data_IF_892743249502
#
_entry.id   IF_892743249502
#
_cell.length_a   1.000
_cell.length_b   1.000
_cell.length_c   1.000
_cell.angle_alpha   90.00
_cell.angle_beta   90.00
_cell.angle_gamma   90.00
#
_symmetry.space_group_name_H-M   'P 1'
#
loop_
_entity.id
_entity.type
_entity.pdbx_description
1 polymer ?
#
# COMPACT_ATOMS: atom_id res chain seq x y z
N UNK A 1 -13.94 -12.44 -12.29
CA UNK A 1 -13.40 -11.32 -11.31
C UNK A 1 -12.74 -10.23 -11.89
N UNK A 2 -10.91 -10.91 -11.72
CA UNK A 2 -10.45 -10.12 -12.12
C UNK A 2 -10.01 -10.01 -13.56
N UNK A 3 -11.05 -11.19 -13.96
CA UNK A 3 -11.06 -11.44 -15.74
C UNK A 3 -12.12 -10.10 -16.16
N UNK A 4 -13.15 -9.25 -15.10
CA UNK A 4 -14.25 -8.30 -14.72
C UNK A 4 -13.51 -7.06 -14.96
N UNK A 5 -12.17 -6.67 -14.51
CA UNK A 5 -11.98 -5.44 -14.29
C UNK A 5 -11.26 -5.06 -15.81
N UNK A 6 -11.91 -3.30 -15.94
CA UNK A 6 -10.93 -2.67 -17.25
C UNK A 6 -9.60 -2.40 -16.92
N UNK A 7 -8.77 -3.32 -17.53
CA UNK A 7 -7.27 -3.41 -17.57
C UNK A 7 -6.24 -2.16 -18.10
N UNK A 8 -7.05 -1.52 -19.15
CA UNK A 8 -6.86 -0.28 -19.14
C UNK A 8 -6.82 1.38 -18.03
N UNK A 9 -8.23 0.73 -17.22
CA UNK A 9 -7.90 1.77 -15.98
C UNK A 9 -6.78 1.64 -15.24
N UNK A 10 -6.81 -0.23 -14.86
CA UNK A 10 -5.36 -0.17 -13.38
C UNK A 10 -4.46 -0.48 -14.42
N UNK A 11 -4.24 0.28 -15.82
CA UNK A 11 -2.82 0.48 -16.31
C UNK A 11 -2.56 1.94 -15.90
N UNK A 12 -3.96 2.85 -15.97
CA UNK A 12 -3.37 4.37 -15.76
C UNK A 12 -3.58 4.14 -14.21
N UNK A 13 -3.53 3.69 -13.57
CA UNK A 13 -3.69 3.32 -12.02
C UNK A 13 -2.06 3.49 -11.99
N UNK A 14 -1.68 1.99 -12.34
CA UNK A 14 -0.42 1.96 -12.39
C UNK A 14 0.95 2.68 -12.78
N UNK A 15 0.42 3.07 -13.92
CA UNK A 15 1.32 4.16 -14.58
C UNK A 15 1.36 6.01 -13.90
N UNK A 16 0.46 6.18 -12.91
CA UNK A 16 0.58 7.31 -12.28
C UNK A 16 1.04 7.38 -10.55
N UNK A 17 1.17 5.70 -10.45
CA UNK A 17 1.70 5.32 -9.10
C UNK A 17 3.37 5.23 -9.77
N UNK A 18 3.63 4.77 -11.00
CA UNK A 18 4.97 4.50 -11.21
C UNK A 18 5.84 6.06 -11.35
N UNK A 19 5.13 7.13 -11.73
CA UNK A 19 5.75 8.37 -12.07
C UNK A 19 5.59 8.96 -10.82
N UNK A 20 4.83 8.61 -9.79
CA UNK A 20 4.69 9.24 -8.38
C UNK A 20 6.45 8.68 -7.69
N UNK A 21 6.39 6.98 -8.33
CA UNK A 21 7.52 6.82 -7.17
C UNK A 21 8.84 7.10 -8.22
N UNK A 22 9.05 7.55 -9.35
CA UNK A 22 10.18 8.37 -10.02
C UNK A 22 10.43 9.13 -9.37
N UNK A 23 9.05 10.66 -9.34
CA UNK A 23 9.13 11.44 -8.31
C UNK A 23 9.82 11.29 -6.98
N UNK A 24 9.03 10.62 -6.33
CA UNK A 24 9.54 10.22 -5.00
C UNK A 24 11.05 9.94 -4.84
N UNK A 25 11.58 9.44 -5.86
CA UNK A 25 13.00 8.73 -5.82
C UNK A 25 13.69 9.45 -5.73
N UNK A 26 13.49 10.65 -7.42
CA UNK A 26 13.91 11.97 -7.48
C UNK A 26 14.26 13.01 -6.36
N UNK A 27 12.89 13.18 -5.71
CA UNK A 27 12.89 13.95 -4.69
C UNK A 27 13.98 13.81 -2.98
N UNK A 28 14.41 12.10 -3.14
CA UNK A 28 14.65 11.64 -2.17
C UNK A 28 16.53 11.78 -2.58
N UNK A 29 16.96 11.34 -3.72
CA UNK A 29 18.49 11.61 -4.29
C UNK A 29 18.81 13.05 -3.97
N UNK A 30 17.61 13.61 -4.16
CA UNK A 30 18.51 15.54 -4.23
C UNK A 30 18.27 16.00 -3.45
N UNK A 31 17.94 15.20 -2.09
CA UNK A 31 17.52 15.88 -1.01
C UNK A 31 16.82 16.92 -0.84
N UNK A 32 15.36 16.66 -1.32
CA UNK A 32 14.86 17.98 -1.35
C UNK A 32 13.60 17.51 -0.30
N UNK A 33 14.12 17.98 0.53
CA UNK A 33 13.30 17.29 2.05
C UNK A 33 11.65 17.59 2.25
N UNK A 34 11.16 18.60 1.98
CA UNK A 34 9.97 19.30 2.02
C UNK A 34 9.25 18.68 1.20
N UNK A 35 9.71 18.50 -0.12
CA UNK A 35 8.80 17.89 -1.17
C UNK A 35 8.52 16.23 -1.32
N UNK A 36 10.01 15.64 -0.73
CA UNK A 36 9.98 14.43 -0.06
C UNK A 36 8.68 13.94 0.52
N UNK A 37 8.54 15.10 2.25
CA UNK A 37 7.73 14.28 2.58
C UNK A 37 6.18 14.87 2.51
N UNK A 38 6.02 15.93 1.96
CA UNK A 38 4.71 16.36 1.19
C UNK A 38 4.30 14.89 0.19
N UNK A 39 4.93 14.71 -0.23
CA UNK A 39 4.75 13.70 -1.24
C UNK A 39 4.64 12.21 -0.47
N UNK A 40 5.29 11.64 -0.11
CA UNK A 40 5.11 10.68 0.53
C UNK A 40 4.10 10.39 2.10
N UNK A 41 3.88 11.44 2.19
CA UNK A 41 2.32 11.66 3.15
C UNK A 41 1.13 12.00 2.37
N UNK A 42 1.24 12.05 1.21
CA UNK A 42 -0.19 12.29 0.17
C UNK A 42 -0.48 14.02 0.26
N UNK A 43 0.47 14.36 0.49
CA UNK A 43 -0.17 16.20 0.58
C UNK A 43 -0.08 16.66 -0.49
N UNK A 44 1.13 16.83 -0.76
CA UNK A 44 1.22 17.52 -2.35
C UNK A 44 0.10 16.21 -3.84
N UNK A 45 0.68 15.28 -3.18
CA UNK A 45 -0.30 14.76 -4.37
C UNK A 45 -1.32 13.63 -3.57
N UNK A 46 -2.10 13.14 -3.79
CA UNK A 46 -3.11 11.99 -3.60
C UNK A 46 -2.08 10.31 -3.63
N UNK A 47 -1.63 10.78 -4.90
CA UNK A 47 -1.23 9.23 -5.73
C UNK A 47 0.28 8.78 -4.84
N UNK A 48 1.08 9.69 -3.76
CA UNK A 48 2.01 9.26 -3.29
C UNK A 48 1.76 8.69 -2.00
N UNK A 49 0.68 8.99 -1.38
CA UNK A 49 0.03 8.17 -0.50
C UNK A 49 -1.57 8.31 -0.01
N UNK A 50 -2.06 7.47 -0.75
CA UNK A 50 -3.94 7.14 -0.47
C UNK A 50 -4.45 7.01 0.87
N UNK A 51 -3.57 6.12 1.62
CA UNK A 51 -3.54 5.81 2.85
C UNK A 51 -3.99 6.91 3.85
N UNK A 52 -2.70 7.95 3.52
CA UNK A 52 -2.40 9.05 3.98
C UNK A 52 -3.82 10.22 3.88
N UNK A 53 -3.59 10.15 2.38
CA UNK A 53 -5.51 11.18 2.23
C UNK A 53 -6.55 11.04 2.69
N UNK A 54 -6.55 9.61 2.60
CA UNK A 54 -7.89 9.31 2.82
C UNK A 54 -8.28 9.53 3.95
N UNK A 55 -7.84 9.62 5.18
CA UNK A 55 -7.79 10.28 6.29
C UNK A 55 -7.24 11.39 6.97
N UNK A 56 -6.75 11.96 6.06
CA UNK A 56 -6.17 13.45 6.21
C UNK A 56 -4.41 13.22 7.18
N UNK A 57 -3.95 12.64 7.28
CA UNK A 57 -3.40 11.70 8.37
C UNK A 57 -1.67 12.64 7.86
N UNK A 58 -1.57 12.55 6.34
CA UNK A 58 -0.33 13.28 6.13
C UNK A 58 -0.01 14.71 7.01
N UNK A 59 -0.92 15.78 6.80
CA UNK A 59 -0.45 17.18 7.82
C UNK A 59 -0.66 16.71 9.48
N UNK A 60 -1.08 15.84 9.75
CA UNK A 60 -1.38 15.24 11.38
C UNK A 60 0.39 14.59 11.83
N UNK A 61 0.56 13.82 10.72
CA UNK A 61 1.80 13.01 11.16
C UNK A 61 3.18 14.30 11.09
N UNK A 62 2.62 14.94 10.23
CA UNK A 62 4.04 16.27 10.08
C UNK A 62 3.79 16.83 11.13
N UNK A 63 2.42 17.72 11.57
CA UNK A 63 2.39 18.48 12.41
C UNK A 63 2.67 17.96 13.93
N UNK A 64 2.93 16.36 14.09
CA UNK A 64 2.44 15.88 15.44
C UNK A 64 4.46 15.74 15.52
N UNK A 65 5.04 15.30 14.99
CA UNK A 65 6.00 14.58 14.90
C UNK A 65 7.49 15.52 14.43
N UNK A 66 8.93 15.22 14.27
CA UNK A 66 9.56 16.04 13.63
C UNK A 66 9.79 15.43 12.82
N UNK A 67 10.56 16.34 11.26
CA UNK A 67 10.45 15.54 10.01
C UNK A 67 11.50 14.87 10.07
N UNK A 68 12.78 14.89 10.49
CA UNK A 68 13.92 14.18 10.99
C UNK A 68 13.62 12.55 10.81
N UNK A 69 12.68 12.70 12.08
CA UNK A 69 12.05 10.94 12.37
C UNK A 69 11.42 10.42 11.44
N UNK A 70 10.21 11.00 10.47
CA UNK A 70 9.70 10.50 9.21
C UNK A 70 10.79 10.11 8.14
N UNK A 71 11.81 10.84 7.94
CA UNK A 71 12.79 10.97 7.21
C UNK A 71 13.78 9.38 7.31
N UNK A 72 14.46 9.51 8.87
CA UNK A 72 14.84 8.28 9.36
C UNK A 72 14.12 7.01 8.88
N UNK A 73 13.35 6.87 9.29
CA UNK A 73 12.18 5.71 8.99
C UNK A 73 11.95 5.50 7.81
N UNK A 74 11.92 6.25 6.34
CA UNK A 74 11.80 6.42 4.82
C UNK A 74 13.13 5.66 4.76
N UNK A 75 14.27 6.38 5.21
CA UNK A 75 15.65 5.89 4.93
C UNK A 75 15.87 4.38 5.47
N UNK A 76 15.13 3.73 6.56
CA UNK A 76 15.30 2.38 7.06
C UNK A 76 14.95 1.76 5.68
N UNK A 77 13.75 2.15 5.08
CA UNK A 77 13.15 1.14 4.03
C UNK A 77 13.89 1.20 3.33
N UNK A 78 14.56 2.10 2.71
CA UNK A 78 15.37 1.92 1.70
C UNK A 78 16.71 0.80 2.00
N UNK A 79 17.44 1.04 2.81
CA UNK A 79 18.12 -0.05 3.57
C UNK A 79 17.83 -1.76 3.73
N UNK A 80 16.68 -1.72 3.84
CA UNK A 80 15.84 -2.81 4.61
C UNK A 80 15.76 -3.69 3.25
N UNK A 81 15.82 -5.25 3.52
CA UNK A 81 15.87 -5.93 2.24
C UNK A 81 15.08 -7.32 2.86
N UNK A 82 14.28 -7.24 3.86
CA UNK A 82 13.76 -8.20 4.67
C UNK A 82 12.37 -7.16 4.83
N UNK A 83 11.54 -7.74 3.55
CA UNK A 83 10.21 -7.04 3.98
C UNK A 83 9.24 -7.70 5.24
N UNK A 84 9.61 -8.68 6.28
CA UNK A 84 8.78 -8.63 7.20
C UNK A 84 9.17 -7.90 8.82
N UNK A 85 10.34 -7.03 8.52
CA UNK A 85 11.13 -6.20 9.62
C UNK A 85 9.93 -4.80 8.85
N UNK A 86 9.69 -4.17 8.04
CA UNK A 86 9.03 -2.92 7.44
C UNK A 86 7.95 -3.12 8.37
N UNK A 87 6.92 -3.68 8.83
CA UNK A 87 5.81 -3.49 10.06
C UNK A 87 6.68 -2.98 11.37
N UNK A 88 7.71 -3.75 12.37
CA UNK A 88 8.31 -3.43 13.11
C UNK A 88 9.30 -2.29 12.70
N UNK A 89 9.81 -2.28 11.94
CA UNK A 89 10.13 -0.32 11.72
C UNK A 89 9.27 0.63 11.67
N UNK A 90 8.14 0.25 11.32
CA UNK A 90 7.18 1.29 11.64
C UNK A 90 6.75 1.53 13.27
N UNK A 91 6.38 0.61 13.65
CA UNK A 91 5.87 0.65 15.25
C UNK A 91 7.15 1.18 16.11
N UNK A 92 8.31 0.66 15.39
CA UNK A 92 9.57 1.09 16.55
C UNK A 92 9.74 2.24 16.36
N UNK A 93 9.69 3.08 15.25
CA UNK A 93 9.90 4.74 15.05
C UNK A 93 8.39 5.34 16.12
N UNK A 94 7.86 4.82 16.19
CA UNK A 94 6.53 5.34 17.56
C UNK A 94 6.29 6.79 16.72
N UNK A 95 5.90 6.61 15.28
CA UNK A 95 5.39 8.51 14.56
C UNK A 95 3.87 8.41 14.69
N UNK A 96 3.56 9.45 15.67
CA UNK A 96 2.20 9.94 15.78
C UNK A 96 1.25 9.70 14.34
N UNK A 97 0.22 9.31 14.73
CA UNK A 97 -0.96 9.14 13.53
C UNK A 97 -0.06 8.35 12.02
N UNK A 98 0.99 7.70 12.39
CA UNK A 98 1.39 7.16 11.44
C UNK A 98 1.14 5.29 11.34
N UNK A 99 0.35 5.22 10.65
CA UNK A 99 -0.06 4.13 10.71
C UNK A 99 0.22 2.79 9.83
N UNK A 100 0.21 1.43 9.55
CA UNK A 100 0.75 0.50 9.16
C UNK A 100 0.67 0.76 7.95
N UNK A 101 -0.73 0.97 7.19
CA UNK A 101 -1.44 1.56 5.71
C UNK A 101 -0.62 2.54 5.38
N UNK A 102 -0.34 3.96 6.11
CA UNK A 102 0.37 4.95 5.85
C UNK A 102 1.78 4.36 5.39
N UNK A 103 2.75 3.96 6.30
CA UNK A 103 4.15 3.71 6.30
C UNK A 103 4.22 2.74 5.21
N UNK A 104 3.49 1.10 5.25
CA UNK A 104 3.62 0.18 3.95
C UNK A 104 3.38 1.11 2.71
N UNK A 105 2.28 1.84 2.68
CA UNK A 105 2.62 2.58 1.40
C UNK A 105 3.95 3.52 0.89
N UNK A 106 4.45 4.16 1.79
CA UNK A 106 5.27 4.72 1.90
C UNK A 106 6.82 3.78 1.85
N UNK A 107 6.53 2.73 2.25
CA UNK A 107 7.33 2.00 1.47
C UNK A 107 7.39 1.25 0.35
N UNK A 108 6.28 1.00 0.15
CA UNK A 108 6.25 0.46 -1.29
C UNK A 108 6.50 1.34 -2.24
N UNK A 109 6.24 2.79 -2.27
CA UNK A 109 7.01 4.11 -3.20
C UNK A 109 8.15 4.45 -2.81
N UNK A 110 8.62 3.98 -2.01
CA UNK A 110 10.07 3.73 -2.10
C UNK A 110 10.97 2.81 -2.73
N UNK A 111 10.27 1.76 -2.26
CA UNK A 111 11.46 0.22 -2.32
C UNK A 111 10.65 -0.52 -2.73
N UNK A 112 9.47 -0.32 -4.15
CA UNK A 112 8.30 -1.34 -4.97
C UNK A 112 8.89 -3.03 -5.42
N UNK A 113 10.38 -2.90 -5.57
CA UNK A 113 10.55 -4.44 -5.41
C UNK A 113 10.24 -5.08 -4.43
N UNK A 114 10.65 -4.29 -3.35
CA UNK A 114 10.80 -5.45 -2.33
C UNK A 114 9.22 -4.88 -0.88
N UNK A 115 8.73 -3.96 -1.13
CA UNK A 115 7.70 -3.78 0.10
C UNK A 115 6.41 -3.75 -0.74
N UNK A 116 5.14 -4.02 -0.72
CA UNK A 116 4.09 -3.85 -0.99
C UNK A 116 3.18 -3.42 0.19
N UNK A 117 1.76 -2.45 -0.61
CA UNK A 117 1.00 -1.78 0.62
C UNK A 117 0.39 -2.58 1.88
N UNK A 118 -0.31 -2.82 2.54
CA UNK A 118 -1.29 -2.85 3.14
C UNK A 118 -2.14 -2.23 3.92
N UNK A 119 -2.55 -1.67 3.09
CA UNK A 119 -3.90 -0.96 3.54
C UNK A 119 -5.72 -1.75 3.20
N UNK A 120 -6.67 -0.96 3.45
CA UNK A 120 -7.71 -1.70 3.07
C UNK A 120 -7.97 -2.58 2.20
N UNK A 121 -7.91 -2.17 0.68
CA UNK A 121 -8.20 -2.57 -0.46
C UNK A 121 -7.12 -3.64 -0.72
N UNK A 122 -5.64 -3.71 -0.48
CA UNK A 122 -4.40 -4.92 -0.46
C UNK A 122 -4.96 -5.67 0.37
N UNK A 123 -5.45 -5.43 1.50
CA UNK A 123 -5.97 -6.45 2.73
C UNK A 123 -7.46 -7.44 1.95
N UNK A 124 -8.27 -6.43 1.83
CA UNK A 124 -9.70 -7.05 1.52
C UNK A 124 -9.28 -7.94 0.12
N UNK A 125 -8.64 -7.31 -1.12
CA UNK A 125 -7.89 -8.25 -2.16
C UNK A 125 -7.25 -9.98 -1.24
N UNK A 126 -6.81 -9.51 -0.54
CA UNK A 126 -5.74 -11.05 0.22
C UNK A 126 -6.81 -11.66 0.90
N UNK A 127 -8.16 -10.85 1.76
CA UNK A 127 -9.11 -12.00 1.94
C UNK A 127 -9.94 -12.63 1.08
N UNK A 128 -10.33 -12.01 -0.48
CA UNK A 128 -10.57 -12.44 -0.69
C UNK A 128 -10.14 -13.83 -1.60
N UNK A 129 -9.06 -13.68 -1.66
CA UNK A 129 -8.15 -14.97 -2.42
C UNK A 129 -8.46 -16.49 -0.75
N UNK A 130 -7.87 -16.02 0.08
CA UNK A 130 -8.59 -16.16 1.63
C UNK A 130 -9.75 -17.07 1.50
N UNK A 131 -10.61 -16.74 0.82
CA UNK A 131 -12.05 -17.32 0.95
C UNK A 131 -12.16 -17.84 -0.47
N UNK A 132 -11.58 -17.86 -1.44
CA UNK A 132 -11.70 -18.81 -2.86
C UNK A 132 -12.74 -17.78 -3.55
N UNK A 133 -12.71 -16.27 -2.95
CA UNK A 133 -13.60 -15.35 -3.68
C UNK A 133 -14.75 -14.78 -3.62
N UNK A 134 -15.38 -15.75 -1.89
CA UNK A 134 -16.64 -15.11 -1.37
C UNK A 134 -16.21 -13.74 -1.20
N UNK A 135 -17.59 -12.91 -1.74
CA UNK A 135 -17.21 -11.29 -1.53
C UNK A 135 -18.01 -11.48 0.58
N UNK A 136 -19.20 -12.01 0.54
CA UNK A 136 -19.33 -12.30 1.98
C UNK A 136 -18.10 -11.89 2.89
N UNK A 137 -17.71 -13.35 2.92
CA UNK A 137 -16.58 -13.97 4.23
C UNK A 137 -15.31 -12.39 3.81
N UNK A 138 -15.58 -11.95 2.69
CA UNK A 138 -13.68 -11.15 2.57
C UNK A 138 -14.78 -9.99 3.52
N UNK A 139 -15.90 -9.37 3.22
CA UNK A 139 -16.12 -8.62 3.56
C UNK A 139 -16.43 -8.30 5.49
N UNK A 140 -17.14 -9.95 5.33
CA UNK A 140 -16.89 -10.09 6.86
C UNK A 140 -16.06 -9.91 7.79
N UNK A 141 -14.57 -10.66 7.14
CA UNK A 141 -13.54 -10.96 8.12
C UNK A 141 -12.62 -9.68 8.17
N UNK A 142 -13.25 -8.45 6.89
CA UNK A 142 -12.19 -7.28 7.06
C UNK A 142 -12.96 -6.38 7.77
N UNK A 143 -14.29 -6.53 8.83
CA UNK A 143 -15.03 -5.73 9.73
C UNK A 143 -14.59 -6.01 10.71
N UNK A 144 -13.67 -7.25 11.06
CA UNK A 144 -13.17 -7.85 12.55
C UNK A 144 -12.05 -7.06 12.46
N UNK A 145 -10.86 -6.47 11.55
CA UNK A 145 -9.73 -5.82 11.49
C UNK A 145 -10.25 -3.99 11.37
N UNK A 146 -11.06 -3.79 11.75
CA UNK A 146 -11.68 -2.59 12.06
C UNK A 146 -12.70 -2.64 13.27
N UNK A 147 -12.77 -2.81 13.99
CA UNK A 147 -12.91 -3.25 15.36
C UNK A 147 -12.57 -2.40 16.28
N UNK A 148 -13.33 -1.25 16.84
CA UNK A 148 -12.32 -0.27 18.14
C UNK A 148 -11.96 -1.11 18.96
N UNK A 149 -12.10 -1.97 19.43
CA UNK A 149 -12.12 -2.55 20.90
C UNK A 149 -10.50 -2.97 20.84
N UNK A 150 -9.45 -2.63 20.03
CA UNK A 150 -8.10 -2.65 20.03
C UNK A 150 -7.22 -2.17 20.24
N UNK A 151 -6.70 -2.83 21.14
CA UNK A 151 -5.13 -1.97 21.54
C UNK A 151 -3.88 -1.27 20.83
N UNK A 152 -3.01 -0.88 20.62
CA UNK A 152 -1.96 -0.02 19.18
C UNK A 152 -1.60 -1.49 19.26
N UNK A 153 -1.30 -2.20 20.83
CA UNK A 153 -0.24 -3.13 20.04
C UNK A 153 -0.75 -4.56 19.67
N UNK A 154 -2.23 -4.74 19.85
CA UNK A 154 -3.03 -5.96 19.26
C UNK A 154 -3.14 -5.57 18.06
N UNK A 155 -3.54 -4.04 17.37
CA UNK A 155 -3.57 -4.11 15.97
C UNK A 155 -2.08 -4.09 15.50
N UNK A 156 -1.08 -3.54 16.04
CA UNK A 156 0.32 -3.79 15.70
C UNK A 156 0.68 -5.27 14.99
N UNK A 157 0.42 -6.06 16.02
CA UNK A 157 0.73 -7.47 15.83
C UNK A 157 -0.21 -8.13 14.61
N UNK A 158 -1.84 -7.57 14.55
CA UNK A 158 -2.67 -8.51 13.39
C UNK A 158 -1.85 -7.60 12.28
N UNK A 159 -1.87 -6.15 11.92
CA UNK A 159 -0.83 -6.08 10.77
C UNK A 159 -0.17 -6.72 10.17
N UNK A 160 1.18 -7.02 11.13
CA UNK A 160 2.62 -7.40 11.27
C UNK A 160 2.03 -8.52 10.56
N UNK A 161 1.07 -10.04 11.19
CA UNK A 161 0.94 -11.01 10.81
C UNK A 161 0.13 -11.30 8.92
N UNK A 162 -0.99 -10.75 9.66
CA UNK A 162 -1.48 -9.87 7.76
C UNK A 162 -0.60 -9.37 6.42
N UNK A 163 0.23 -8.71 7.02
CA UNK A 163 1.43 -7.96 5.76
C UNK A 163 2.47 -9.33 5.49
N UNK A 164 2.57 -10.09 6.27
CA UNK A 164 3.38 -11.39 5.69
C UNK A 164 2.82 -12.70 4.92
N UNK A 165 0.98 -12.20 5.63
CA UNK A 165 0.42 -13.59 4.65
C UNK A 165 0.27 -13.24 3.49
N UNK A 166 0.09 -12.04 3.32
CA UNK A 166 -0.04 -11.55 1.76
C UNK A 166 0.59 -11.66 0.58
N UNK A 167 1.91 -11.97 0.87
CA UNK A 167 2.79 -12.59 -0.38
C UNK A 167 2.68 -13.11 -1.47
N UNK A 168 2.39 -14.48 -1.09
CA UNK A 168 1.23 -15.63 -2.10
C UNK A 168 -0.02 -15.27 -2.65
N UNK A 169 -0.72 -14.15 -1.81
CA UNK A 169 -1.69 -13.76 -2.87
C UNK A 169 -1.73 -12.86 -3.73
N UNK A 170 -0.57 -11.81 -2.99
CA UNK A 170 0.28 -10.63 -4.45
C UNK A 170 0.66 -11.91 -5.61
N UNK A 171 1.15 -12.47 -5.90
CA UNK A 171 1.74 -13.08 -6.45
C UNK A 171 0.52 -13.98 -7.48
N UNK A 172 -0.08 -14.31 -6.95
CA UNK A 172 -1.64 -15.22 -7.81
C UNK A 172 -2.12 -14.11 -8.54
N UNK A 173 -2.30 -12.85 -7.65
CA UNK A 173 -3.21 -11.59 -8.13
C UNK A 173 -2.56 -10.95 -9.46
N UNK A 174 -0.87 -11.23 -9.09
CA UNK A 174 0.09 -10.16 -10.53
C UNK A 174 -0.43 -11.62 -11.84
N UNK A 175 -0.39 -12.66 -11.58
CA UNK A 175 -0.08 -14.05 -12.54
C UNK A 175 -1.37 -13.81 -13.00
N UNK A 176 -2.77 -13.65 -12.26
CA UNK A 176 -3.71 -13.78 -13.23
C UNK A 176 -4.30 -12.17 -13.68
N UNK A 177 -3.56 -11.18 -13.19
CA UNK A 177 -3.96 -9.90 -13.93
C UNK A 177 -3.15 -9.72 -14.71
N UNK A 178 -1.81 -10.31 -14.87
CA UNK A 178 -0.98 -10.32 -16.52
C UNK A 178 -1.47 -11.09 -17.66
N UNK A 179 -2.19 -11.99 -16.73
CA UNK A 179 -2.84 -13.16 -18.28
C UNK A 179 -4.27 -12.37 -18.96
N UNK A 180 -5.10 -11.06 -17.78
CA UNK A 180 -6.02 -10.60 -18.52
C UNK A 180 -5.75 -9.65 -18.88
N UNK A 181 -4.38 -9.09 -18.56
CA UNK A 181 -3.84 -7.25 -19.15
C UNK A 181 -3.23 -7.74 -20.58
N UNK A 182 -3.02 -9.35 -20.88
CA UNK A 182 -2.78 -9.47 -22.14
C UNK A 182 -3.75 -9.48 -23.11
N UNK A 183 -4.71 -10.37 -22.82
CA UNK A 183 -5.89 -10.60 -23.57
C UNK A 183 -6.61 -9.49 -23.71
N UNK A 184 -6.60 -8.63 -23.50
CA UNK A 184 -7.47 -7.03 -23.38
C UNK A 184 -6.25 -5.84 -23.81
N UNK A 185 -5.25 -6.48 -24.28
CA UNK A 185 -4.25 -5.51 -25.14
C UNK A 185 -3.05 -5.00 -24.47
N UNK A 186 -3.06 -5.06 -23.35
CA UNK A 186 -2.75 -3.98 -22.10
C UNK A 186 -1.20 -4.59 -21.83
N UNK A 187 -0.10 -3.69 -21.66
CA UNK A 187 0.87 -4.47 -21.36
C UNK A 187 1.37 -4.53 -19.19
N UNK A 188 1.00 -5.52 -19.10
CA UNK A 188 1.34 -5.68 -17.34
C UNK A 188 2.12 -4.73 -16.96
N UNK A 189 2.19 -4.30 -15.51
CA UNK A 189 2.96 -3.43 -14.89
C UNK A 189 4.49 -4.29 -14.49
N UNK A 190 5.79 -3.36 -14.85
CA UNK A 190 6.85 -4.03 -14.52
C UNK A 190 7.09 -4.27 -12.97
N UNK A 191 6.47 -3.17 -12.56
CA UNK A 191 6.61 -3.74 -10.87
C UNK A 191 6.16 -4.36 -10.33
N UNK A 192 5.82 -5.30 -9.95
CA UNK A 192 4.94 -6.39 -9.26
C UNK A 192 3.92 -5.85 -8.24
N UNK A 193 4.49 -4.98 -6.86
CA UNK A 193 4.42 -4.45 -6.16
C UNK A 193 3.14 -3.42 -6.29
N UNK A 194 3.53 -2.05 -7.18
CA UNK A 194 2.57 -1.23 -7.43
C UNK A 194 1.44 -1.62 -8.39
N UNK A 195 2.07 -2.86 -9.47
CA UNK A 195 0.93 -3.62 -9.86
C UNK A 195 -0.31 -4.33 -9.23
N UNK A 196 0.17 -4.81 -8.59
CA UNK A 196 -0.74 -5.70 -7.41
C UNK A 196 -1.87 -4.32 -6.54
N UNK A 197 -1.07 -3.06 -6.44
CA UNK A 197 -1.62 -2.28 -5.82
C UNK A 197 -2.77 -1.72 -6.87
N UNK A 198 -2.67 -1.73 -7.87
CA UNK A 198 -3.65 -0.84 -8.97
C UNK A 198 -4.37 -2.31 -9.26
N UNK A 199 -4.54 -3.28 -9.05
CA UNK A 199 -5.29 -4.04 -9.13
C UNK A 199 -6.03 -4.07 -8.34
N UNK A 200 -5.53 -4.20 -6.85
CA UNK A 200 -6.61 -4.78 -5.72
C UNK A 200 -7.42 -3.03 -5.65
N UNK A 201 -6.82 -1.80 -5.99
CA UNK A 201 -7.44 -0.87 -6.14
C UNK A 201 -8.89 -1.30 -6.93
N UNK A 202 -8.79 -1.61 -8.07
CA UNK A 202 -9.99 -1.95 -8.82
C UNK A 202 -10.79 -2.69 -8.72
N UNK A 203 -10.45 -4.08 -7.88
CA UNK A 203 -11.31 -5.52 -7.48
C UNK A 203 -11.75 -4.82 -6.30
N UNK A 204 -11.37 -3.81 -5.29
CA UNK A 204 -12.38 -3.26 -4.26
C UNK A 204 -13.15 -2.13 -4.44
N UNK A 205 -12.75 -1.42 -5.58
CA UNK A 205 -13.73 -0.91 -6.14
C UNK A 205 -15.35 -0.91 -6.52
N UNK A 206 -14.60 -2.19 -7.47
CA UNK A 206 -15.77 -2.80 -8.21
C UNK A 206 -17.06 -3.89 -7.66
N UNK A 207 -16.02 -4.70 -6.95
CA UNK A 207 -17.08 -5.53 -5.85
C UNK A 207 -17.03 -5.59 -4.14
N UNK A 208 -16.33 -4.80 -3.65
CA UNK A 208 -16.32 -4.18 -2.13
C UNK A 208 -17.86 -3.93 -1.73
N UNK A 209 -18.63 -4.12 -0.39
CA UNK A 209 -19.53 -4.01 -0.45
C UNK A 209 -18.88 -2.10 0.42
N UNK A 210 -19.77 -1.42 -0.20
CA UNK A 210 -19.20 -0.09 0.55
C UNK A 210 -20.28 0.53 1.77
#
# INVERSE_FOLDING_TARGET
>A
MIEDLNMHEVREHYDARFECHQHLSTLQRTGKTTGFLDLSLGISDPIGNFSAREHGLGPQVLSANKPATIIKLAESFLNESDPNKMVGSIYAANIKYLKVSVGSEMAMMLKPSNFWVANVRTVWTHLLLKHGYDLGKANEELKLYRSQEMTSEMEYQIWKEIYRLMKPSIAKVCEKGNTVAIEQGVEPGALSYIWFDAIANALYEQFAAH
#
